data_IF_502843485231
#
_entry.id   IF_502843485231
#
_cell.length_a   1.000
_cell.length_b   1.000
_cell.length_c   1.000
_cell.angle_alpha   90.00
_cell.angle_beta   90.00
_cell.angle_gamma   90.00
#
_symmetry.space_group_name_H-M   'P 1'
#
loop_
_entity.id
_entity.type
_entity.pdbx_description
1 polymer ?
#
# COMPACT_ATOMS: atom_id res chain seq x y z
N UNK A 1 -32.26 21.92 -19.19
CA UNK A 1 -30.73 21.56 -18.99
C UNK A 1 -31.01 21.34 -17.30
N UNK A 2 -30.35 19.67 -16.86
CA UNK A 2 -30.22 19.58 -15.77
C UNK A 2 -28.50 20.12 -15.31
N UNK A 3 -28.45 21.07 -14.10
CA UNK A 3 -27.55 21.73 -13.60
C UNK A 3 -26.67 20.56 -12.59
N UNK A 4 -26.02 19.83 -13.26
CA UNK A 4 -24.89 18.90 -12.78
C UNK A 4 -24.60 19.56 -10.90
N UNK A 5 -24.99 18.85 -10.16
CA UNK A 5 -24.87 19.14 -8.85
C UNK A 5 -23.31 19.53 -8.39
N UNK A 6 -22.77 20.67 -7.53
CA UNK A 6 -21.39 21.24 -7.37
C UNK A 6 -20.83 20.31 -6.79
N UNK A 7 -20.45 19.06 -7.13
CA UNK A 7 -19.70 17.51 -6.36
C UNK A 7 -18.56 17.95 -7.05
N UNK A 8 -18.18 18.13 -8.25
CA UNK A 8 -16.70 18.39 -8.34
C UNK A 8 -15.57 19.03 -7.29
N UNK A 9 -14.54 17.33 -6.87
CA UNK A 9 -13.60 17.76 -6.15
C UNK A 9 -12.69 18.68 -6.55
N UNK A 10 -13.03 19.82 -6.13
CA UNK A 10 -11.65 21.44 -6.31
C UNK A 10 -10.22 20.97 -5.96
N UNK A 11 -9.52 20.79 -6.65
CA UNK A 11 -7.88 20.22 -6.92
C UNK A 11 -7.31 21.69 -5.87
N UNK A 12 -6.74 21.50 -4.74
CA UNK A 12 -5.99 22.32 -4.09
C UNK A 12 -4.81 21.74 -3.99
N UNK A 13 -3.83 22.82 -5.01
CA UNK A 13 -2.42 22.38 -4.71
C UNK A 13 -1.84 22.29 -3.29
N UNK A 14 -1.92 23.81 -2.71
CA UNK A 14 -1.51 24.05 -1.12
C UNK A 14 0.24 24.69 -1.88
N UNK A 15 1.11 24.08 -0.51
CA UNK A 15 2.74 24.32 -1.28
C UNK A 15 3.76 23.53 -1.77
N UNK A 16 2.42 22.06 -2.69
CA UNK A 16 3.41 21.26 -3.70
C UNK A 16 3.88 22.15 -5.01
N UNK A 17 5.43 21.34 -5.20
CA UNK A 17 5.50 21.56 -6.18
C UNK A 17 5.22 20.86 -7.20
N UNK A 18 5.34 21.54 -8.59
CA UNK A 18 5.33 20.72 -9.93
C UNK A 18 5.89 19.01 -10.17
N UNK A 19 7.19 19.13 -9.31
CA UNK A 19 8.24 17.83 -9.32
C UNK A 19 7.27 17.34 -8.25
N UNK A 20 6.39 17.49 -7.56
CA UNK A 20 6.27 16.59 -6.17
C UNK A 20 5.09 16.36 -6.63
N UNK A 21 4.27 17.20 -7.29
CA UNK A 21 2.85 16.78 -7.80
C UNK A 21 3.30 15.30 -9.09
N UNK A 22 3.90 15.82 -9.42
CA UNK A 22 4.35 14.70 -11.11
C UNK A 22 5.20 12.95 -10.24
N UNK A 23 6.02 13.35 -9.30
CA UNK A 23 6.47 12.40 -8.41
C UNK A 23 4.86 11.39 -7.63
N UNK A 24 4.17 11.96 -7.00
CA UNK A 24 2.68 11.26 -6.63
C UNK A 24 1.92 10.96 -7.63
N UNK A 25 1.71 11.33 -8.64
CA UNK A 25 1.34 10.58 -9.66
C UNK A 25 1.57 9.51 -10.35
N UNK A 26 3.45 9.62 -10.28
CA UNK A 26 3.68 8.27 -10.74
C UNK A 26 3.96 7.22 -10.21
N UNK A 27 3.84 8.04 -8.10
CA UNK A 27 3.46 6.80 -6.96
C UNK A 27 2.39 5.78 -7.22
N UNK A 28 1.00 6.74 -7.88
CA UNK A 28 -0.43 6.53 -8.05
C UNK A 28 -0.25 5.47 -9.33
N UNK A 29 0.17 5.75 -10.41
CA UNK A 29 0.56 5.03 -11.52
C UNK A 29 0.89 3.50 -11.32
N UNK A 30 1.74 3.33 -10.45
CA UNK A 30 2.52 2.32 -10.53
C UNK A 30 2.03 0.63 -9.98
N UNK A 31 1.17 0.78 -8.82
CA UNK A 31 0.33 -0.06 -8.30
C UNK A 31 -0.98 0.00 -8.91
N UNK A 32 -1.86 1.02 -9.83
CA UNK A 32 -2.59 0.80 -10.92
C UNK A 32 -2.31 -0.68 -11.65
N UNK A 33 -1.23 0.05 -12.42
CA UNK A 33 -0.56 -0.88 -13.94
C UNK A 33 -0.25 -1.99 -13.36
N UNK A 34 0.42 -2.28 -11.86
CA UNK A 34 0.44 -3.86 -11.57
C UNK A 34 -0.81 -4.16 -11.06
N UNK A 35 -1.95 -3.70 -10.53
CA UNK A 35 -3.06 -4.60 -10.29
C UNK A 35 -3.80 -4.83 -12.01
N UNK A 36 -3.95 -4.03 -12.74
CA UNK A 36 -4.18 -4.40 -14.43
C UNK A 36 -3.84 -5.61 -14.73
N UNK A 37 -2.36 -5.69 -14.70
CA UNK A 37 -1.90 -7.11 -15.14
C UNK A 37 -1.93 -8.18 -13.87
N UNK A 38 -1.92 -8.11 -12.65
CA UNK A 38 -2.69 -8.75 -11.90
C UNK A 38 -3.78 -9.63 -12.09
N UNK A 39 -5.20 -8.68 -12.52
CA UNK A 39 -6.11 -8.99 -12.54
C UNK A 39 -6.47 -9.77 -14.07
N UNK A 40 -5.75 -9.64 -15.05
CA UNK A 40 -5.10 -10.33 -16.31
C UNK A 40 -4.85 -11.77 -15.92
N UNK A 41 -3.66 -11.75 -15.08
CA UNK A 41 -3.20 -13.15 -14.67
C UNK A 41 -3.68 -14.19 -13.66
N UNK A 42 -4.99 -13.18 -13.13
CA UNK A 42 -5.87 -14.26 -12.49
C UNK A 42 -6.70 -14.67 -13.15
N UNK A 43 -7.39 -13.88 -14.34
CA UNK A 43 -8.44 -14.36 -15.40
C UNK A 43 -7.82 -16.02 -15.81
N UNK A 44 -6.41 -15.93 -16.29
CA UNK A 44 -5.91 -16.99 -16.92
C UNK A 44 -5.72 -17.96 -16.17
N UNK A 45 -6.04 -17.61 -14.61
CA UNK A 45 -4.80 -18.81 -14.00
C UNK A 45 -3.76 -18.75 -13.36
N UNK A 46 -3.21 -18.23 -13.60
CA UNK A 46 -1.76 -17.83 -13.44
C UNK A 46 -1.17 -17.53 -11.73
N UNK A 47 -1.90 -16.38 -11.56
CA UNK A 47 -1.88 -16.46 -10.24
C UNK A 47 -3.55 -16.91 -9.06
N UNK A 48 -3.52 -17.01 -7.90
CA UNK A 48 -4.77 -18.22 -7.40
C UNK A 48 -5.81 -16.78 -6.80
N UNK A 49 -5.43 -15.72 -6.45
CA UNK A 49 -6.47 -14.63 -5.52
C UNK A 49 -5.90 -13.59 -5.58
N UNK A 50 -6.81 -12.12 -5.60
CA UNK A 50 -6.36 -10.74 -5.87
C UNK A 50 -7.41 -10.19 -5.07
N UNK A 51 -7.87 -8.84 -4.62
CA UNK A 51 -8.47 -7.71 -4.19
C UNK A 51 -8.11 -6.54 -4.29
N UNK A 52 -8.58 -6.46 -5.64
CA UNK A 52 -8.03 -4.97 -6.25
C UNK A 52 -8.68 -3.64 -5.13
N UNK A 53 -7.11 -3.08 -5.14
CA UNK A 53 -7.48 -1.80 -4.71
C UNK A 53 -7.57 -0.40 -5.73
N UNK A 54 -7.98 -0.66 -6.74
CA UNK A 54 -8.11 -0.17 -8.09
C UNK A 54 -9.51 0.94 -7.24
N UNK A 55 -8.96 2.75 -7.51
CA UNK A 55 -9.47 3.50 -7.46
C UNK A 55 -9.33 4.00 -5.80
N UNK A 56 -8.64 3.44 -5.06
CA UNK A 56 -7.81 3.79 -3.94
C UNK A 56 -6.42 4.02 -3.30
N UNK A 57 -5.67 3.65 -4.63
CA UNK A 57 -4.56 4.36 -5.01
C UNK A 57 -3.78 5.33 -4.07
N UNK A 58 -4.62 6.61 -3.53
CA UNK A 58 -4.25 7.63 -3.78
C UNK A 58 -4.12 7.30 -1.58
N UNK A 59 -5.02 6.82 -0.88
CA UNK A 59 -5.27 6.28 0.15
C UNK A 59 -3.77 6.07 0.81
N UNK A 60 -3.14 4.82 0.16
CA UNK A 60 -1.94 3.95 0.58
C UNK A 60 -1.07 4.72 -0.06
N UNK A 61 -0.79 5.41 -1.19
CA UNK A 61 0.40 6.47 -1.34
C UNK A 61 0.56 7.74 -0.30
N UNK A 62 -0.93 8.40 -0.66
CA UNK A 62 -0.47 9.23 0.07
C UNK A 62 -0.05 9.58 1.85
N UNK A 63 -1.08 8.36 2.44
CA UNK A 63 -0.56 7.69 3.63
C UNK A 63 1.02 7.43 3.91
N UNK A 64 1.48 6.46 3.27
CA UNK A 64 2.89 6.30 3.14
C UNK A 64 3.38 7.42 2.61
N UNK A 65 3.58 8.27 1.77
CA UNK A 65 4.31 9.17 1.39
C UNK A 65 4.50 10.29 2.25
N UNK A 66 3.19 10.31 3.55
CA UNK A 66 3.70 11.78 4.52
C UNK A 66 4.29 10.90 5.45
N UNK A 67 4.62 9.61 5.66
CA UNK A 67 5.34 8.88 6.95
C UNK A 67 6.71 8.47 6.67
N UNK A 68 7.30 9.20 7.27
CA UNK A 68 9.07 8.72 7.62
C UNK A 68 9.08 7.82 7.00
N UNK A 69 10.50 7.50 6.91
CA UNK A 69 11.11 5.91 5.85
C UNK A 69 11.15 5.14 6.99
N UNK A 70 11.37 5.23 8.29
CA UNK A 70 11.25 4.14 9.03
C UNK A 70 10.19 4.26 10.40
N UNK A 71 9.10 4.71 9.93
CA UNK A 71 7.66 5.07 10.73
C UNK A 71 7.34 3.27 10.32
N UNK A 72 6.30 2.78 11.19
CA UNK A 72 5.90 1.20 11.09
C UNK A 72 4.04 1.89 10.59
N UNK A 73 4.14 1.14 9.26
CA UNK A 73 2.19 1.23 8.75
C UNK A 73 2.17 -0.21 8.43
N UNK A 74 0.77 -0.17 9.18
CA UNK A 74 0.14 -1.29 9.68
C UNK A 74 -0.77 -1.38 8.21
N UNK A 75 -0.63 -2.40 7.20
CA UNK A 75 -1.57 -2.61 6.35
C UNK A 75 -3.19 -3.37 6.57
N UNK A 76 -3.86 -3.38 5.62
CA UNK A 76 -4.79 -4.19 5.26
C UNK A 76 -5.09 -4.87 3.97
N UNK A 77 -6.23 -5.11 3.56
CA UNK A 77 -6.24 -5.38 2.19
C UNK A 77 -6.28 -4.11 1.19
N UNK A 78 -6.16 -4.34 0.15
CA UNK A 78 -6.27 -2.79 -1.29
C UNK A 78 -4.88 -1.96 -0.48
N UNK A 79 -3.93 -2.26 0.06
CA UNK A 79 -3.05 -1.41 0.07
C UNK A 79 -1.73 -1.23 -0.63
N UNK A 80 -1.70 -1.81 -1.95
CA UNK A 80 -0.40 -2.12 -2.34
C UNK A 80 -0.09 -0.98 -3.00
N UNK A 81 -0.68 0.51 -2.81
CA UNK A 81 -0.05 1.55 -2.69
C UNK A 81 1.43 2.01 -1.40
N UNK A 82 1.13 0.98 -0.38
CA UNK A 82 2.08 0.93 0.73
C UNK A 82 3.28 0.74 0.06
N UNK A 83 3.60 -0.68 -0.51
CA UNK A 83 4.71 -1.91 -0.81
C UNK A 83 5.07 -1.09 -1.88
N UNK A 84 4.58 -0.19 -3.39
CA UNK A 84 5.34 0.32 -4.34
C UNK A 84 5.99 2.12 -4.13
N UNK A 85 5.75 2.07 -2.65
CA UNK A 85 5.36 3.72 -2.16
C UNK A 85 6.93 3.58 -1.08
N UNK A 86 6.91 2.25 -0.30
CA UNK A 86 7.73 1.79 0.18
C UNK A 86 9.27 1.24 -0.84
N UNK A 87 9.28 1.30 -1.54
CA UNK A 87 9.96 1.12 -2.93
C UNK A 87 10.79 -0.74 -2.71
N UNK A 88 9.71 -1.66 -2.11
CA UNK A 88 10.06 -3.23 -2.27
C UNK A 88 10.65 -3.48 -3.81
N UNK A 89 11.23 -4.25 -3.87
CA UNK A 89 11.73 -4.85 -5.05
C UNK A 89 10.62 -5.23 -5.34
N UNK A 90 10.21 -4.81 -6.93
CA UNK A 90 9.10 -5.88 -7.61
C UNK A 90 9.21 -7.13 -8.27
N UNK A 91 10.75 -7.41 -8.28
CA UNK A 91 11.11 -8.90 -8.50
C UNK A 91 10.48 -9.56 -7.42
N UNK A 92 11.08 -9.30 -5.88
CA UNK A 92 10.83 -10.13 -4.92
C UNK A 92 8.99 -10.11 -4.43
N UNK A 93 8.15 -8.81 -4.37
CA UNK A 93 7.00 -8.70 -4.17
C UNK A 93 6.45 -9.66 -5.20
N UNK A 94 6.44 -9.79 -6.68
CA UNK A 94 6.05 -10.91 -8.13
C UNK A 94 6.39 -12.21 -7.39
N UNK A 95 7.76 -12.56 -6.67
CA UNK A 95 7.45 -13.59 -6.26
C UNK A 95 6.41 -14.16 -5.36
N UNK A 96 6.42 -13.13 -4.24
CA UNK A 96 6.06 -13.37 -2.95
C UNK A 96 4.23 -13.64 -3.35
N UNK A 97 4.09 -12.82 -4.48
CA UNK A 97 2.38 -13.33 -5.03
C UNK A 97 2.42 -14.39 -5.69
N UNK A 98 3.72 -15.27 -7.01
CA UNK A 98 3.83 -16.46 -7.36
C UNK A 98 3.82 -17.26 -6.36
N UNK A 99 4.27 -17.05 -5.30
CA UNK A 99 4.15 -18.33 -4.16
C UNK A 99 5.58 -18.90 -4.23
N UNK A 100 6.58 -18.33 -5.23
CA UNK A 100 8.39 -18.49 -5.22
C UNK A 100 9.22 -17.81 -3.84
N UNK A 101 10.24 -18.78 -4.12
CA UNK A 101 11.03 -19.29 -3.01
C UNK A 101 11.82 -18.06 -2.62
N UNK A 102 11.86 -16.55 -3.66
CA UNK A 102 12.39 -15.30 -3.53
C UNK A 102 11.48 -14.08 -2.72
N UNK A 103 10.10 -15.08 -2.51
CA UNK A 103 8.93 -14.36 -2.15
C UNK A 103 9.67 -14.12 -0.29
N UNK A 104 8.89 -13.24 0.15
CA UNK A 104 9.03 -12.62 1.59
C UNK A 104 8.59 -13.92 2.80
N UNK A 105 7.90 -14.94 2.04
CA UNK A 105 7.06 -15.96 3.31
C UNK A 105 7.45 -17.01 2.09
N UNK A 106 8.05 -17.23 1.57
CA UNK A 106 8.79 -18.38 0.71
C UNK A 106 7.44 -19.17 0.54
N UNK A 107 6.43 -18.89 0.29
CA UNK A 107 4.86 -19.36 -0.69
C UNK A 107 4.14 -20.12 0.65
N UNK A 108 4.79 -19.70 2.08
CA UNK A 108 3.20 -19.45 3.00
C UNK A 108 2.18 -18.62 3.20
N UNK A 109 2.26 -17.52 2.69
CA UNK A 109 1.30 -16.92 2.77
C UNK A 109 0.57 -16.31 1.25
N UNK A 110 -0.16 -15.98 0.90
CA UNK A 110 -1.03 -15.87 0.14
C UNK A 110 -0.96 -14.18 -0.47
N UNK A 111 -0.95 -13.69 -1.55
CA UNK A 111 -1.06 -12.16 -2.00
C UNK A 111 0.10 -11.17 -0.96
N UNK A 112 -0.87 -9.91 -0.38
CA UNK A 112 -0.35 -9.04 0.44
C UNK A 112 -0.82 -9.79 2.52
N UNK A 113 -1.01 -10.94 2.05
CA UNK A 113 -1.30 -11.34 3.70
C UNK A 113 0.61 -11.82 4.01
N UNK A 114 1.38 -10.64 3.97
CA UNK A 114 2.89 -10.47 4.11
C UNK A 114 3.06 -9.29 4.92
N UNK A 115 4.00 -8.88 5.67
CA UNK A 115 4.81 -7.94 6.04
C UNK A 115 5.87 -7.89 6.01
N UNK A 116 7.07 -6.90 5.64
CA UNK A 116 8.50 -6.81 5.79
C UNK A 116 9.16 -5.66 6.58
N UNK A 117 9.55 -6.18 8.16
CA UNK A 117 10.20 -5.20 8.96
C UNK A 117 11.17 -4.44 8.09
N UNK A 118 11.97 -4.89 7.23
CA UNK A 118 13.30 -4.42 6.67
C UNK A 118 12.68 -2.58 5.93
N UNK A 119 11.35 -3.20 5.68
CA UNK A 119 10.97 -1.37 5.21
C UNK A 119 9.64 -1.09 5.70
N UNK A 120 9.73 -1.03 7.43
CA UNK A 120 8.72 -0.63 8.40
C UNK A 120 7.41 -1.24 8.12
N UNK A 121 6.59 -2.11 7.33
CA UNK A 121 5.09 -2.50 6.81
C UNK A 121 5.25 -4.41 8.00
N UNK A 122 4.08 -3.77 8.26
CA UNK A 122 3.93 -4.50 9.23
C UNK A 122 2.77 -5.47 8.29
N UNK A 123 2.42 -6.54 8.04
CA UNK A 123 1.54 -7.36 7.16
C UNK A 123 0.27 -7.28 7.92
N UNK A 124 -0.83 -7.41 7.07
CA UNK A 124 -2.10 -7.77 7.44
C UNK A 124 -2.26 -8.89 7.83
N UNK A 125 -3.47 -9.80 8.59
CA UNK A 125 -3.78 -10.79 8.72
C UNK A 125 -4.93 -10.91 8.22
N UNK A 126 -5.40 -12.31 8.05
CA UNK A 126 -7.05 -12.18 7.45
C UNK A 126 -8.21 -11.88 8.58
N UNK A 127 -7.56 -11.78 9.81
CA UNK A 127 -8.64 -11.18 10.85
C UNK A 127 -9.05 -9.34 10.66
N UNK A 128 -9.79 -8.93 10.46
CA UNK A 128 -10.13 -7.24 10.30
C UNK A 128 -10.05 -6.85 11.74
N UNK A 129 -9.48 -5.82 11.76
CA UNK A 129 -9.35 -5.14 13.16
C UNK A 129 -8.16 -5.15 14.16
N UNK A 130 -7.73 -6.23 14.03
CA UNK A 130 -6.49 -6.43 14.89
C UNK A 130 -5.29 -5.95 14.96
N UNK A 131 -5.07 -4.91 13.64
CA UNK A 131 -3.97 -4.23 13.16
C UNK A 131 -3.82 -2.85 13.54
N UNK A 132 -5.10 -3.10 14.12
CA UNK A 132 -5.56 -1.42 14.82
C UNK A 132 -4.75 -1.23 16.37
N UNK A 133 -4.93 -2.30 17.09
CA UNK A 133 -4.34 -2.52 18.85
C UNK A 133 -3.18 -2.73 18.62
N UNK A 134 -2.34 -3.34 17.00
CA UNK A 134 -1.00 -3.78 17.14
C UNK A 134 -0.72 -2.35 16.88
N UNK A 135 -0.98 -1.12 15.96
CA UNK A 135 -0.38 -0.09 15.58
C UNK A 135 -0.72 0.73 16.76
N UNK A 136 -1.84 1.06 17.02
CA UNK A 136 -1.98 1.78 18.73
C UNK A 136 -0.77 1.27 19.61
N UNK A 137 -0.56 -0.47 19.98
CA UNK A 137 0.73 -0.52 20.80
C UNK A 137 2.22 -0.06 20.15
N UNK A 138 2.33 0.05 19.14
CA UNK A 138 3.44 0.53 18.92
C UNK A 138 3.55 2.57 19.00
N UNK A 139 2.84 3.01 18.49
CA UNK A 139 2.54 4.29 18.17
C UNK A 139 2.27 4.61 20.55
N UNK A 140 2.03 3.94 21.26
CA UNK A 140 2.07 4.35 22.82
C UNK A 140 3.69 3.55 23.23
N UNK A 141 4.03 2.62 22.47
CA UNK A 141 5.92 2.24 22.71
C UNK A 141 6.60 3.85 22.39
N UNK A 142 6.15 4.72 21.42
CA UNK A 142 6.79 5.63 20.83
C UNK A 142 6.58 6.70 21.19
N UNK A 143 5.63 7.16 21.56
CA UNK A 143 5.36 7.51 23.08
C UNK A 143 6.24 7.91 24.42
N UNK A 144 5.97 6.53 24.83
CA UNK A 144 6.76 6.30 26.18
C UNK A 144 7.96 6.55 26.18
N UNK A 145 8.62 6.53 24.61
CA UNK A 145 10.33 6.21 24.50
C UNK A 145 10.77 8.13 24.28
N UNK A 146 9.63 8.33 24.28
CA UNK A 146 9.86 10.18 23.67
C UNK A 146 10.25 10.31 22.49
N UNK A 147 9.92 9.73 21.28
CA UNK A 147 10.62 9.27 19.75
C UNK A 147 9.97 10.58 18.80
N UNK A 148 8.92 11.29 19.21
CA UNK A 148 7.95 12.04 18.56
C UNK A 148 7.88 11.21 17.40
N UNK A 149 7.38 10.41 16.94
CA UNK A 149 6.76 9.62 16.70
C UNK A 149 5.35 9.15 16.41
#
# INVERSE_FOLDING_TARGET
MVSLPDTAIQFERGDLSDDRLLDLYRQLLRPRLIEEKMLILLRQGKISKWFSGIGQEAISVGATTALQPDEFIFTMHRNLGVFTSREIPLERLFCQWQGKALGFTKGRDRSFHFGTLDYHIVGMISHLGPQLALADGIGLAHRLRGEGK
#
